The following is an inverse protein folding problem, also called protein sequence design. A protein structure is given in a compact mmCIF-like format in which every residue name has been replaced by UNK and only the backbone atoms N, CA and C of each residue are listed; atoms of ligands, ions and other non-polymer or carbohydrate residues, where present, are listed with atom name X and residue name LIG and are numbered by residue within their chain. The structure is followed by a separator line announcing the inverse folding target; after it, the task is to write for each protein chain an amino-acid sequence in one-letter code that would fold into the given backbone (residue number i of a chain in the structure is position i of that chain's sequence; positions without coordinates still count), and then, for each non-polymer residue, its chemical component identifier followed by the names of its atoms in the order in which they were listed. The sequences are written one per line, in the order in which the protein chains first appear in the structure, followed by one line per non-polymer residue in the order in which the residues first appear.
data_IF_335802222590
#
_entry.id   IF_335802222590
#
_cell.length_a   1.000
_cell.length_b   1.000
_cell.length_c   1.000
_cell.angle_alpha   90.00
_cell.angle_beta   90.00
_cell.angle_gamma   90.00
#
_symmetry.space_group_name_H-M   'P 1'
#
loop_
_entity.id
_entity.type
_entity.pdbx_description
1 polymer ?
#
# COMPACT_ATOMS: atom_id res chain seq x y z
N UNK A 1 -13.43 5.20 58.04
CA UNK A 1 -12.59 3.28 57.86
C UNK A 1 -12.07 3.47 56.32
N UNK A 2 -11.25 3.66 55.47
CA UNK A 2 -10.49 4.18 54.14
C UNK A 2 -10.63 2.31 53.51
N UNK A 3 -11.06 2.45 52.29
CA UNK A 3 -11.17 1.53 51.20
C UNK A 3 -10.58 2.23 50.24
N UNK A 4 -9.39 2.69 49.79
CA UNK A 4 -9.50 2.83 48.46
C UNK A 4 -8.73 1.61 48.12
N UNK A 5 -9.42 0.83 46.98
CA UNK A 5 -9.26 -0.44 46.20
C UNK A 5 -7.86 0.41 45.45
N UNK A 6 -6.92 -0.21 45.27
CA UNK A 6 -5.54 0.42 44.31
C UNK A 6 -5.62 -0.15 43.69
N UNK A 7 -6.23 0.46 42.14
CA UNK A 7 -5.87 0.01 40.68
C UNK A 7 -4.48 0.03 40.29
N UNK A 8 -3.54 -0.90 40.26
CA UNK A 8 -2.41 -1.11 39.74
C UNK A 8 -2.56 -0.70 38.47
N UNK A 9 -1.54 0.27 37.74
CA UNK A 9 -2.16 0.56 36.66
C UNK A 9 -0.79 -0.59 35.69
N UNK A 10 -1.72 -1.27 34.94
CA UNK A 10 -1.30 -2.31 34.42
C UNK A 10 -0.63 -1.15 32.85
N UNK A 11 1.01 -1.54 33.10
CA UNK A 11 1.87 -1.39 32.05
C UNK A 11 1.82 -0.46 30.57
N UNK A 12 1.68 0.48 29.96
CA UNK A 12 1.90 0.44 28.79
C UNK A 12 2.81 0.26 28.07
N UNK A 13 3.98 -0.32 27.35
CA UNK A 13 4.79 -0.23 26.77
C UNK A 13 4.45 0.18 25.23
N UNK A 14 4.29 1.36 25.18
CA UNK A 14 3.15 1.84 24.19
C UNK A 14 4.10 3.49 24.04
N UNK A 15 4.70 3.73 23.08
CA UNK A 15 5.69 5.22 23.03
C UNK A 15 4.54 5.96 22.23
N UNK A 16 3.77 6.80 23.85
CA UNK A 16 3.23 8.12 24.00
C UNK A 16 3.72 9.18 22.69
N UNK A 17 3.25 9.51 21.87
CA UNK A 17 3.83 10.39 20.98
C UNK A 17 2.96 11.92 21.77
N UNK A 18 4.12 12.87 22.13
CA UNK A 18 3.49 14.01 22.78
C UNK A 18 3.38 15.01 21.83
N UNK A 19 2.40 15.94 22.73
CA UNK A 19 1.25 16.86 21.72
C UNK A 19 2.14 17.30 20.75
N UNK A 20 3.33 17.67 21.14
CA UNK A 20 4.19 18.39 19.84
C UNK A 20 4.54 17.58 18.48
N UNK A 21 5.34 15.95 19.26
CA UNK A 21 5.36 15.36 17.98
C UNK A 21 3.95 15.37 17.20
N UNK A 22 3.23 14.73 17.85
CA UNK A 22 1.76 14.51 16.76
C UNK A 22 1.47 15.94 15.84
N UNK A 23 1.39 17.23 16.12
CA UNK A 23 1.51 18.30 16.01
C UNK A 23 2.15 17.98 14.30
N UNK A 24 4.08 17.77 14.51
CA UNK A 24 4.84 17.31 13.49
C UNK A 24 4.34 16.48 12.48
N UNK A 25 3.98 15.22 12.89
CA UNK A 25 3.23 14.38 12.37
C UNK A 25 1.99 14.42 11.27
N UNK A 26 1.29 15.12 11.94
CA UNK A 26 0.03 16.06 11.18
C UNK A 26 0.43 16.66 10.24
N UNK A 27 1.27 17.86 10.50
CA UNK A 27 1.89 18.83 9.28
C UNK A 27 2.08 17.98 8.29
N UNK A 28 3.51 16.80 8.48
CA UNK A 28 4.20 16.36 7.36
C UNK A 28 3.11 15.24 6.76
N UNK A 29 2.34 14.86 7.29
CA UNK A 29 1.16 13.98 6.35
C UNK A 29 0.77 14.87 5.36
N UNK A 30 0.29 16.10 5.47
CA UNK A 30 -0.40 17.08 4.84
C UNK A 30 0.03 17.60 3.74
N UNK A 31 1.71 17.40 3.96
CA UNK A 31 2.83 17.78 3.20
C UNK A 31 2.64 17.07 2.28
N UNK A 32 3.12 15.50 2.98
CA UNK A 32 3.73 14.63 1.66
C UNK A 32 2.67 14.00 1.12
N UNK A 33 1.25 14.15 1.53
CA UNK A 33 -0.14 13.71 0.57
C UNK A 33 -0.44 14.55 -0.80
N UNK A 34 0.15 15.90 -0.79
CA UNK A 34 -0.15 16.85 -1.42
C UNK A 34 1.42 17.25 -2.47
N UNK A 35 2.51 17.00 -1.50
CA UNK A 35 3.60 17.34 -2.78
C UNK A 35 4.50 15.95 -3.26
N UNK A 36 4.35 14.75 -2.08
CA UNK A 36 5.27 13.84 -2.07
C UNK A 36 6.15 14.41 -0.86
N UNK A 37 6.62 13.26 -0.24
CA UNK A 37 7.88 13.03 0.50
C UNK A 37 9.16 13.55 0.15
N UNK A 38 9.39 12.85 -0.98
CA UNK A 38 10.79 13.94 -1.84
C UNK A 38 10.96 15.55 -1.68
N UNK A 39 9.63 15.88 -2.63
CA UNK A 39 9.61 17.33 -2.73
C UNK A 39 9.40 17.96 -1.23
N UNK A 40 9.24 17.23 -0.14
CA UNK A 40 8.86 18.11 0.64
C UNK A 40 9.79 18.19 1.76
N UNK A 41 10.08 19.86 2.02
CA UNK A 41 11.29 20.02 3.06
C UNK A 41 10.86 20.06 4.66
N UNK A 42 11.77 19.74 5.40
CA UNK A 42 11.60 19.98 6.72
C UNK A 42 11.39 21.30 7.18
N UNK A 43 11.64 22.11 6.68
CA UNK A 43 11.35 23.20 7.02
C UNK A 43 10.32 24.21 6.50
N UNK A 44 9.84 23.09 5.87
CA UNK A 44 8.22 23.97 5.20
C UNK A 44 7.31 22.95 6.18
N UNK A 45 7.62 21.92 6.49
CA UNK A 45 6.95 21.57 8.01
C UNK A 45 6.76 22.03 9.26
N UNK A 46 8.43 22.48 9.59
CA UNK A 46 8.49 23.28 11.02
C UNK A 46 7.72 24.56 10.81
N UNK A 47 7.84 24.96 9.59
CA UNK A 47 7.31 26.48 9.63
C UNK A 47 5.34 26.43 9.63
N UNK A 48 5.10 25.36 9.12
CA UNK A 48 3.44 25.17 9.22
C UNK A 48 3.18 24.77 10.41
N UNK A 49 4.08 23.69 11.25
CA UNK A 49 4.09 23.55 13.05
C UNK A 49 4.39 24.79 14.11
N UNK A 50 5.00 26.19 13.22
CA UNK A 50 4.98 27.36 14.23
C UNK A 50 6.71 26.86 14.62
N UNK A 51 7.35 25.96 14.48
CA UNK A 51 8.63 25.74 15.25
C UNK A 51 9.86 26.15 14.20
N UNK A 52 11.05 26.03 15.06
CA UNK A 52 12.18 26.45 14.45
C UNK A 52 12.85 24.76 13.23
N UNK A 53 13.21 25.01 12.36
CA UNK A 53 14.40 23.78 11.68
C UNK A 53 15.01 23.36 12.94
N UNK A 54 15.57 23.69 13.89
CA UNK A 54 16.49 23.32 14.94
C UNK A 54 15.98 22.84 15.95
N UNK A 55 14.37 23.05 16.41
CA UNK A 55 13.38 22.32 17.28
C UNK A 55 13.00 21.39 16.50
N UNK A 56 12.74 21.24 15.49
CA UNK A 56 12.19 19.80 14.61
C UNK A 56 13.17 18.81 14.79
N UNK A 57 14.55 18.76 14.87
CA UNK A 57 15.53 18.00 14.94
C UNK A 57 15.49 17.73 16.54
N UNK A 58 15.01 17.99 17.51
CA UNK A 58 15.00 18.03 18.53
C UNK A 58 14.26 16.75 18.86
N UNK A 59 12.96 16.62 17.91
CA UNK A 59 11.62 15.42 18.17
C UNK A 59 12.34 14.67 16.73
N UNK A 60 12.31 14.63 15.63
CA UNK A 60 13.09 13.25 14.57
C UNK A 60 14.83 13.88 14.28
N UNK A 61 15.55 13.23 14.39
CA UNK A 61 16.35 13.27 13.36
C UNK A 61 16.56 13.60 12.16
N UNK A 62 15.53 13.16 11.23
CA UNK A 62 15.74 13.07 9.87
C UNK A 62 14.27 12.74 9.17
N UNK A 63 13.82 13.40 8.06
CA UNK A 63 12.54 13.34 7.52
C UNK A 63 12.19 11.96 7.38
N UNK A 64 12.97 11.18 7.14
CA UNK A 64 13.31 9.37 7.00
C UNK A 64 12.56 8.81 8.49
N UNK A 65 13.27 9.45 9.24
CA UNK A 65 12.60 9.06 10.64
C UNK A 65 11.46 9.52 11.27
N UNK A 66 11.31 10.65 10.80
CA UNK A 66 9.86 10.77 10.52
C UNK A 66 8.96 10.03 9.85
N UNK A 67 9.13 9.71 8.23
CA UNK A 67 7.99 8.63 7.89
C UNK A 67 8.06 7.70 8.47
N UNK A 68 8.94 6.89 9.18
CA UNK A 68 9.24 5.55 9.60
C UNK A 68 8.29 5.60 11.10
N UNK A 69 8.46 6.91 12.00
CA UNK A 69 7.60 7.09 12.94
C UNK A 69 6.36 7.20 12.83
N UNK A 70 5.87 7.75 11.43
CA UNK A 70 4.03 7.88 10.92
C UNK A 70 3.72 6.55 10.70
N UNK A 71 4.82 5.92 9.97
CA UNK A 71 4.34 4.61 9.82
C UNK A 71 3.92 3.72 10.28
N UNK A 72 5.09 3.53 11.29
CA UNK A 72 5.22 3.08 12.62
C UNK A 72 3.88 3.24 13.77
N UNK A 73 3.68 4.38 13.48
CA UNK A 73 2.53 4.82 14.56
C UNK A 73 0.91 4.05 13.77
N UNK A 74 0.58 3.99 12.46
CA UNK A 74 -0.71 3.69 12.15
C UNK A 74 -0.68 2.35 12.29
N UNK A 75 0.57 1.58 11.91
CA UNK A 75 1.04 0.08 12.71
C UNK A 75 0.08 -0.40 13.60
N UNK A 76 1.19 0.36 14.36
CA UNK A 76 0.28 0.05 15.61
C UNK A 76 -0.87 0.12 16.05
N UNK A 77 -1.07 1.44 15.69
CA UNK A 77 -3.02 1.28 15.78
C UNK A 77 -3.83 0.32 15.22
N UNK A 78 -3.24 -0.14 14.32
CA UNK A 78 -3.65 -1.25 13.18
C UNK A 78 -3.51 -2.46 14.16
N UNK A 79 -2.71 -2.71 14.32
CA UNK A 79 -2.29 -4.58 15.02
C UNK A 79 -3.33 -4.60 16.29
N UNK A 80 -2.83 -3.18 17.44
CA UNK A 80 -3.37 -3.16 18.38
C UNK A 80 -4.67 -3.61 18.47
N UNK A 81 -5.66 -2.94 17.59
CA UNK A 81 -7.23 -2.97 17.34
C UNK A 81 -7.34 -4.46 16.63
N UNK A 82 -6.59 -4.98 15.50
CA UNK A 82 -6.89 -6.35 15.29
C UNK A 82 -6.81 -7.53 15.92
N UNK A 83 -5.49 -7.06 17.64
CA UNK A 83 -5.77 -8.41 18.43
C UNK A 83 -6.33 -7.96 19.20
N UNK A 84 -7.18 -6.63 20.13
CA UNK A 84 -8.22 -6.74 20.74
C UNK A 84 -9.59 -7.28 20.15
N UNK A 85 -10.15 -6.63 18.71
CA UNK A 85 -11.09 -7.79 17.88
C UNK A 85 -10.65 -8.98 18.14
N UNK A 86 -9.83 -9.57 17.88
CA UNK A 86 -9.15 -10.88 17.97
C UNK A 86 -9.62 -11.51 19.41
N UNK A 87 -9.62 -10.66 20.42
CA UNK A 87 -10.05 -11.62 21.93
C UNK A 87 -11.15 -11.61 21.87
N UNK A 88 -11.83 -10.91 21.48
CA UNK A 88 -13.53 -10.73 21.45
C UNK A 88 -13.97 -12.00 22.39
N UNK A 89 -15.18 -12.35 22.86
CA UNK A 89 -15.84 -13.68 23.04
C UNK A 89 -16.98 -13.90 21.90
N UNK A 90 -17.08 -13.91 20.58
CA UNK A 90 -17.96 -13.75 20.16
C UNK A 90 -17.91 -14.45 18.82
N UNK A 91 -19.07 -15.09 17.77
CA UNK A 91 -18.75 -15.76 16.93
C UNK A 91 -17.30 -15.67 15.85
N UNK A 92 -16.84 -16.43 15.52
CA UNK A 92 -15.68 -16.63 14.64
C UNK A 92 -16.05 -15.71 13.09
N UNK A 93 -17.23 -15.22 12.61
CA UNK A 93 -18.05 -15.27 11.61
C UNK A 93 -17.80 -13.36 11.80
N UNK A 94 -18.60 -12.83 13.15
CA UNK A 94 -18.72 -11.96 13.56
C UNK A 94 -17.43 -10.70 13.82
N UNK A 95 -16.34 -11.46 14.70
CA UNK A 95 -14.96 -11.49 14.91
C UNK A 95 -14.07 -10.78 13.54
N UNK A 96 -14.09 -11.48 12.30
CA UNK A 96 -14.00 -11.55 11.33
C UNK A 96 -14.38 -10.38 10.29
N UNK A 97 -15.64 -10.07 10.59
CA UNK A 97 -16.16 -8.99 10.15
C UNK A 97 -16.08 -7.67 10.50
N UNK A 98 -16.04 -7.78 11.76
CA UNK A 98 -15.45 -6.66 12.73
C UNK A 98 -13.95 -6.24 12.52
N UNK A 99 -13.08 -7.06 12.09
CA UNK A 99 -11.67 -7.06 11.53
C UNK A 99 -11.78 -6.30 10.23
N UNK A 100 -12.53 -6.86 9.73
CA UNK A 100 -12.47 -6.19 7.73
C UNK A 100 -13.21 -4.97 7.86
N UNK A 101 -14.07 -4.40 8.55
CA UNK A 101 -15.00 -3.26 8.72
C UNK A 101 -13.96 -2.61 9.58
N UNK A 102 -13.06 -2.78 10.69
CA UNK A 102 -12.29 -1.86 11.39
C UNK A 102 -11.12 -1.70 10.24
N UNK A 103 -10.23 -2.54 9.59
CA UNK A 103 -9.87 -2.46 8.71
C UNK A 103 -9.92 -1.27 7.37
N UNK A 104 -11.22 -1.25 6.98
CA UNK A 104 -11.89 0.05 6.21
C UNK A 104 -12.09 1.19 6.66
N UNK A 105 -12.36 1.59 7.74
CA UNK A 105 -12.64 2.25 8.89
C UNK A 105 -11.21 2.97 9.18
N UNK A 106 -10.37 2.09 9.36
CA UNK A 106 -8.70 2.60 9.63
C UNK A 106 -7.92 3.43 8.00
N UNK A 107 -8.44 2.91 7.02
CA UNK A 107 -7.77 3.17 5.77
C UNK A 107 -8.59 4.31 5.50
N UNK A 108 -9.66 4.55 5.96
CA UNK A 108 -10.46 5.62 5.68
C UNK A 108 -10.53 7.29 6.43
N UNK A 109 -9.99 6.63 7.34
CA UNK A 109 -9.58 7.90 8.50
C UNK A 109 -7.99 8.46 8.52
N UNK A 110 -7.35 7.37 8.01
CA UNK A 110 -6.27 7.90 7.56
C UNK A 110 -5.55 8.05 6.21
N UNK A 111 -6.72 8.11 5.05
CA UNK A 111 -6.77 7.90 3.35
C UNK A 111 -5.65 9.24 2.89
N UNK A 112 -4.99 10.53 3.70
CA UNK A 112 -4.12 10.47 3.28
C UNK A 112 -2.79 10.66 3.67
N UNK A 113 -2.61 9.34 4.07
CA UNK A 113 -1.29 8.33 4.40
C UNK A 113 -1.39 7.45 3.27
N UNK A 114 -2.60 6.91 3.13
CA UNK A 114 -2.49 5.75 1.83
C UNK A 114 -2.72 6.42 0.77
N UNK A 115 -2.97 8.06 0.31
CA UNK A 115 -2.61 8.53 -0.87
C UNK A 115 -1.05 8.73 -1.25
N UNK A 116 -0.48 9.61 0.13
CA UNK A 116 0.68 9.96 0.28
C UNK A 116 1.61 8.68 -0.28
N UNK A 117 1.42 7.53 0.43
CA UNK A 117 2.09 5.98 0.07
C UNK A 117 1.87 5.43 -1.43
N UNK A 118 0.55 5.74 -2.10
CA UNK A 118 0.13 5.62 -3.29
C UNK A 118 1.11 6.99 -4.51
N UNK A 119 1.15 7.66 -4.27
CA UNK A 119 1.67 9.24 -4.88
C UNK A 119 2.90 8.86 -5.16
N UNK A 120 3.86 8.33 -3.99
CA UNK A 120 5.04 8.07 -3.82
C UNK A 120 5.26 6.92 -5.08
N UNK A 121 6.22 7.32 -5.80
CA UNK A 121 6.92 6.24 -6.32
C UNK A 121 8.14 5.61 -6.26
N UNK A 122 8.53 6.20 -4.53
CA UNK A 122 9.63 5.94 -4.21
C UNK A 122 9.33 6.63 -2.29
N UNK A 123 8.80 5.67 -1.74
CA UNK A 123 9.50 5.75 0.04
C UNK A 123 11.11 5.41 -0.92
N UNK A 124 11.93 6.33 0.18
CA UNK A 124 12.94 6.02 0.02
C UNK A 124 12.91 4.62 1.29
N UNK A 125 13.46 3.68 0.09
CA UNK A 125 13.29 2.25 0.90
C UNK A 125 14.71 1.74 1.63
N UNK A 126 15.52 2.65 2.58
CA UNK A 126 16.33 2.36 4.08
C UNK A 126 15.44 0.93 4.33
N UNK A 127 16.95 -0.01 4.34
CA UNK A 127 15.80 -0.88 4.94
C UNK A 127 15.15 -0.90 5.90
N UNK A 128 15.66 0.00 7.22
CA UNK A 128 14.04 0.19 7.97
C UNK A 128 13.13 -0.19 7.52
N UNK A 129 12.58 1.25 6.30
CA UNK A 129 11.09 1.04 6.45
C UNK A 129 10.83 -0.11 5.06
N UNK A 130 11.60 -0.86 4.66
CA UNK A 130 11.38 -1.71 3.79
C UNK A 130 10.63 -3.52 5.00
N UNK A 131 11.73 -3.27 5.53
CA UNK A 131 11.08 -4.64 6.64
C UNK A 131 9.66 -3.63 7.69
N UNK A 132 9.75 -2.92 7.86
CA UNK A 132 8.37 -2.47 8.40
C UNK A 132 7.43 -2.72 7.66
N UNK A 133 7.52 -2.22 6.25
CA UNK A 133 6.08 -2.71 5.69
C UNK A 133 6.01 -4.29 4.98
N UNK A 134 7.42 -5.16 5.02
CA UNK A 134 7.50 -6.44 4.66
C UNK A 134 6.36 -6.89 6.23
N UNK A 135 6.84 -6.59 7.30
CA UNK A 135 6.46 -6.85 8.59
C UNK A 135 4.73 -6.38 8.86
N UNK A 136 4.61 -5.27 8.51
CA UNK A 136 3.03 -4.77 7.93
C UNK A 136 1.93 -5.88 7.45
N UNK A 137 2.57 -6.30 6.40
CA UNK A 137 1.80 -7.00 5.01
C UNK A 137 2.03 -8.64 5.95
N UNK A 138 2.63 -9.36 5.98
CA UNK A 138 3.05 -10.10 7.00
C UNK A 138 1.92 -10.21 8.31
N UNK A 139 1.85 -9.50 8.91
CA UNK A 139 0.66 -9.33 9.93
C UNK A 139 -0.70 -9.28 9.34
N UNK A 140 -1.19 -8.28 8.16
CA UNK A 140 -2.64 -8.60 7.61
C UNK A 140 -2.66 -9.97 7.03
N UNK A 141 -1.67 -10.40 6.36
CA UNK A 141 -2.07 -11.36 5.58
C UNK A 141 -2.61 -13.23 6.79
N UNK A 142 -1.50 -12.74 7.82
CA UNK A 142 -1.91 -13.77 8.84
C UNK A 142 -2.94 -13.42 9.47
N UNK A 143 -3.90 -12.47 10.18
CA UNK A 143 -4.51 -11.75 10.33
C UNK A 143 -5.70 -12.70 9.24
N UNK A 144 -5.80 -12.16 7.87
CA UNK A 144 -6.51 -12.34 7.10
C UNK A 144 -6.73 -14.22 7.04
N UNK A 145 -5.77 -15.18 6.74
CA UNK A 145 -5.45 -16.30 6.73
C UNK A 145 -5.84 -16.78 8.31
N UNK A 146 -6.21 -16.20 9.31
CA UNK A 146 -6.74 -16.60 10.57
C UNK A 146 -8.01 -16.69 10.65
N UNK A 147 -8.48 -15.87 9.96
CA UNK A 147 -9.81 -15.41 10.23
C UNK A 147 -10.82 -16.41 9.04
N UNK A 148 -10.19 -16.16 7.94
CA UNK A 148 -10.79 -17.07 6.77
C UNK A 148 -10.86 -19.01 7.22
N UNK A 149 -9.78 -19.22 7.78
CA UNK A 149 -9.50 -20.75 8.15
C UNK A 149 -10.55 -20.45 10.05
N UNK A 150 -10.92 -20.09 10.60
CA UNK A 150 -11.57 -19.46 11.78
C UNK A 150 -13.39 -19.81 11.18
N UNK A 151 -13.57 -19.50 9.94
CA UNK A 151 -14.78 -19.67 9.56
C UNK A 151 -15.31 -20.52 8.75
N UNK A 152 -14.28 -20.82 8.21
CA UNK A 152 -14.58 -22.36 7.26
C UNK A 152 -13.45 -23.43 7.91
N UNK A 153 -12.99 -23.52 8.79
CA UNK A 153 -12.51 -24.90 9.45
C UNK A 153 -11.58 -25.29 8.36
N UNK A 154 -11.33 -26.68 9.49
CA UNK A 154 -10.09 -27.44 8.43
C UNK A 154 -10.93 -28.32 7.23
N UNK A 155 -11.76 -28.54 7.22
CA UNK A 155 -12.34 -29.41 5.85
C UNK A 155 -12.51 -28.56 4.83
N UNK A 156 -12.02 -27.03 4.91
CA UNK A 156 -12.01 -26.06 3.54
C UNK A 156 -10.50 -25.59 3.40
N UNK A 157 -9.47 -26.26 4.23
CA UNK A 157 -7.98 -25.26 4.65
C UNK A 157 -7.36 -25.76 3.29
N UNK A 158 -7.47 -26.81 2.34
CA UNK A 158 -6.74 -26.30 0.74
C UNK A 158 -6.94 -25.53 -0.18
N UNK A 159 -8.24 -24.73 0.21
CA UNK A 159 -8.67 -23.74 -0.62
C UNK A 159 -8.53 -22.14 0.01
N UNK A 160 -7.92 -22.30 1.06
CA UNK A 160 -7.48 -20.96 1.60
C UNK A 160 -6.82 -19.55 1.06
N UNK A 161 -5.47 -20.17 0.63
CA UNK A 161 -4.75 -19.68 0.02
C UNK A 161 -4.86 -18.90 -1.21
N UNK A 162 -5.77 -19.84 -1.63
CA UNK A 162 -6.70 -19.10 -2.87
C UNK A 162 -7.56 -18.16 -2.31
N UNK A 163 -8.54 -17.90 -2.03
CA UNK A 163 -9.55 -17.49 -1.09
C UNK A 163 -8.91 -16.07 -0.58
N UNK A 164 -7.91 -16.43 -0.05
CA UNK A 164 -6.67 -15.42 0.49
C UNK A 164 -6.29 -14.08 -0.77
N UNK A 165 -5.89 -14.91 -1.58
CA UNK A 165 -5.51 -14.11 -3.15
C UNK A 165 -6.65 -13.35 -3.42
N UNK A 166 -7.75 -13.83 -3.25
CA UNK A 166 -9.02 -13.93 -4.01
C UNK A 166 -9.68 -12.40 -2.77
N UNK A 167 -9.38 -12.39 -2.17
CA UNK A 167 -9.89 -11.62 -0.91
C UNK A 167 -9.48 -10.28 -1.02
N UNK A 168 -7.84 -10.53 -0.99
CA UNK A 168 -6.46 -9.28 -1.16
C UNK A 168 -7.24 -8.64 -2.27
N UNK A 169 -7.21 -9.07 -3.51
CA UNK A 169 -7.80 -8.10 -4.94
C UNK A 169 -9.33 -8.01 -4.43
N UNK A 170 -9.74 -8.18 -3.93
CA UNK A 170 -11.39 -7.29 -3.15
C UNK A 170 -11.02 -6.14 -2.13
N UNK A 171 -10.73 -6.72 -1.62
CA UNK A 171 -10.60 -5.53 -0.70
C UNK A 171 -9.65 -4.70 -0.91
N UNK A 172 -8.60 -4.80 -1.87
CA UNK A 172 -8.08 -3.60 -2.93
C UNK A 172 -9.09 -2.76 -3.65
N UNK A 173 -9.87 -3.47 -4.14
CA UNK A 173 -10.39 -2.49 -5.36
C UNK A 173 -11.12 -1.30 -4.64
N UNK A 174 -11.98 -2.49 -3.22
CA UNK A 174 -12.80 -1.50 -2.15
C UNK A 174 -12.63 -0.23 -1.79
N UNK A 175 -10.91 -0.81 -1.37
CA UNK A 175 -10.22 0.50 -0.37
C UNK A 175 -10.44 1.42 -1.27
N UNK A 176 -9.36 0.87 -2.46
CA UNK A 176 -9.35 2.13 -3.96
C UNK A 176 -10.73 2.93 -4.23
N UNK A 177 -11.65 2.43 -4.15
CA UNK A 177 -13.31 3.05 -3.87
C UNK A 177 -13.30 3.99 -3.10
N UNK A 178 -13.40 3.23 -2.34
CA UNK A 178 -13.75 4.12 -1.02
C UNK A 178 -12.56 5.26 -0.42
N UNK A 179 -11.73 5.03 -0.77
CA UNK A 179 -10.49 6.05 -0.58
C UNK A 179 -10.66 7.41 -1.47
N UNK A 180 -10.94 7.10 -2.82
CA UNK A 180 -10.59 8.21 -4.10
C UNK A 180 -12.21 8.51 -4.44
N UNK A 181 -13.31 8.28 -3.92
CA UNK A 181 -14.74 8.58 -4.37
C UNK A 181 -15.31 8.85 -3.51
N UNK A 182 -16.15 9.94 -3.68
CA UNK A 182 -17.33 10.17 -2.62
C UNK A 182 -18.30 8.84 -2.38
N UNK A 183 -18.45 8.07 -1.65
CA UNK A 183 -19.31 6.92 -2.07
C UNK A 183 -20.16 6.73 -1.13
N UNK A 184 -21.46 6.80 -1.27
CA UNK A 184 -22.45 6.03 -0.08
C UNK A 184 -22.68 5.10 0.10
N UNK A 185 -21.58 4.27 0.66
CA UNK A 185 -21.69 2.81 1.12
C UNK A 185 -20.99 2.60 2.43
N UNK A 186 -21.48 2.31 3.63
CA UNK A 186 -21.07 1.68 4.63
C UNK A 186 -19.59 0.74 4.63
N UNK A 187 -18.87 1.03 5.09
CA UNK A 187 -17.63 0.11 5.46
C UNK A 187 -17.84 -1.52 5.90
N UNK A 188 -19.26 -1.20 6.76
CA UNK A 188 -20.00 -2.61 7.06
C UNK A 188 -20.22 -3.40 6.20
N UNK A 189 -21.52 -2.56 5.27
CA UNK A 189 -22.16 -3.21 4.55
C UNK A 189 -21.10 -4.44 3.14
N UNK A 190 -20.17 -3.13 3.54
CA UNK A 190 -18.60 -3.60 1.91
C UNK A 190 -18.02 -5.43 2.84
N UNK A 191 -17.65 -5.11 3.89
CA UNK A 191 -17.34 -6.30 4.97
C UNK A 191 -18.09 -7.21 4.99
N UNK A 192 -19.72 -7.20 4.76
CA UNK A 192 -20.50 -7.83 4.75
C UNK A 192 -20.64 -8.46 3.47
N UNK A 193 -20.62 -7.76 2.63
CA UNK A 193 -20.50 -7.75 1.09
C UNK A 193 -19.79 -8.84 0.52
N UNK A 194 -18.29 -8.48 1.28
CA UNK A 194 -17.49 -9.36 0.56
C UNK A 194 -17.30 -10.81 1.47
N UNK A 195 -17.63 -11.13 2.47
CA UNK A 195 -17.98 -12.53 3.49
C UNK A 195 -18.65 -12.74 2.75
N UNK A 196 -19.95 -12.60 2.27
CA UNK A 196 -20.86 -13.51 1.43
C UNK A 196 -20.19 -13.74 -0.03
N UNK A 197 -19.61 -12.59 -0.76
CA UNK A 197 -19.04 -13.58 -1.91
C UNK A 197 -17.94 -14.74 -1.18
N UNK A 198 -16.67 -14.30 -1.03
CA UNK A 198 -16.31 -15.38 -0.36
C UNK A 198 -17.04 -17.02 0.18
N UNK A 199 -17.67 -16.89 1.07
CA UNK A 199 -19.05 -18.11 0.92
C UNK A 199 -19.11 -18.43 -0.24
N UNK A 200 -19.73 -17.56 -1.26
CA UNK A 200 -20.25 -18.29 -2.49
C UNK A 200 -19.08 -18.97 -3.20
N UNK A 201 -17.80 -18.01 -3.21
CA UNK A 201 -16.88 -18.66 -3.94
C UNK A 201 -16.46 -19.88 -3.18
N UNK A 202 -16.11 -20.29 -1.91
CA UNK A 202 -15.95 -21.63 -1.66
C UNK A 202 -16.50 -22.58 -1.51
N UNK A 203 -17.52 -22.17 -1.71
CA UNK A 203 -19.56 -23.23 -2.10
C UNK A 203 -18.65 -24.14 -3.07
N UNK A 204 -18.36 -22.79 -3.92
CA UNK A 204 -18.53 -23.50 -5.49
C UNK A 204 -17.23 -24.77 -5.95
N UNK A 205 -15.81 -23.91 -4.99
CA UNK A 205 -15.01 -24.56 -5.51
C UNK A 205 -14.57 -26.03 -4.65
N UNK A 206 -15.22 -26.00 -3.08
CA UNK A 206 -15.53 -27.40 -2.49
C UNK A 206 -16.69 -28.21 -3.23
N UNK A 207 -18.05 -27.63 -4.16
CA UNK A 207 -18.83 -28.84 -4.79
C UNK A 207 -18.03 -29.26 -6.23
N UNK A 208 -17.31 -28.61 -6.53
CA UNK A 208 -16.47 -29.02 -8.07
C UNK A 208 -15.14 -29.52 -7.73
N UNK A 209 -14.49 -29.69 -6.35
CA UNK A 209 -13.43 -30.03 -6.13
C UNK A 209 -12.09 -29.67 -6.37
N UNK A 210 -12.30 -28.22 -7.09
CA UNK A 210 -11.21 -27.77 -7.68
C UNK A 210 -10.03 -27.82 -6.94
N UNK A 211 -8.75 -27.79 -7.88
CA UNK A 211 -7.98 -27.86 -7.49
C UNK A 211 -6.78 -26.46 -7.16
N UNK A 212 -6.29 -26.32 -5.42
CA UNK A 212 -6.19 -24.90 -5.39
C UNK A 212 -5.05 -24.75 -6.30
N UNK A 213 -4.90 -23.47 -6.39
CA UNK A 213 -3.91 -22.71 -7.70
C UNK A 213 -2.27 -22.40 -6.33
N UNK A 214 -2.48 -22.13 -5.42
CA UNK A 214 -1.50 -21.55 -4.15
C UNK A 214 -1.09 -22.60 -3.10
N UNK A 215 0.19 -22.68 -3.18
CA UNK A 215 0.31 -23.49 -2.06
C UNK A 215 1.46 -22.76 -0.80
N UNK A 216 1.51 -23.84 0.12
CA UNK A 216 1.84 -22.59 0.76
C UNK A 216 3.47 -21.90 1.10
N UNK A 217 4.34 -22.55 -0.15
CA UNK A 217 5.26 -22.41 -0.61
C UNK A 217 5.53 -20.88 -1.09
N UNK A 218 4.30 -20.56 -1.78
CA UNK A 218 3.66 -19.30 -2.71
C UNK A 218 3.43 -17.98 -1.89
N UNK A 219 2.87 -18.05 -0.66
CA UNK A 219 2.62 -17.65 0.78
C UNK A 219 3.88 -16.94 1.45
N UNK A 220 4.92 -17.64 0.95
CA UNK A 220 6.19 -17.13 1.54
C UNK A 220 6.87 -16.61 0.64
N UNK A 221 6.85 -16.52 -0.31
CA UNK A 221 6.99 -15.63 -1.67
C UNK A 221 6.63 -14.24 -1.61
N UNK A 222 5.11 -14.08 -1.86
CA UNK A 222 4.22 -13.03 -1.67
C UNK A 222 4.66 -12.10 -0.91
N UNK A 223 5.02 -12.54 0.70
CA UNK A 223 5.68 -11.93 2.01
C UNK A 223 6.55 -11.32 2.12
N UNK A 224 7.41 -11.85 1.16
CA UNK A 224 8.89 -11.15 0.90
C UNK A 224 8.85 -10.59 -0.24
N UNK A 225 7.84 -10.03 -0.60
CA UNK A 225 7.92 -9.22 -1.87
C UNK A 225 7.02 -8.23 -1.72
N UNK A 226 7.25 -7.01 -0.71
CA UNK A 226 6.01 -6.18 -0.47
C UNK A 226 5.38 -5.23 -1.62
N UNK A 227 3.98 -5.56 -1.79
CA UNK A 227 3.52 -4.26 -2.56
C UNK A 227 3.62 -3.08 -2.14
N UNK A 228 4.53 -2.33 -2.67
CA UNK A 228 4.88 -1.15 -2.09
C UNK A 228 3.84 0.09 -1.97
N UNK A 229 2.92 -0.41 -3.44
CA UNK A 229 2.05 0.50 -3.70
C UNK A 229 0.21 -0.01 -3.98
N UNK A 230 0.02 0.96 -2.94
CA UNK A 230 -1.43 0.45 -3.03
C UNK A 230 -2.70 1.03 -4.03
N UNK A 231 -2.14 1.51 -5.09
CA UNK A 231 -2.70 2.33 -6.01
C UNK A 231 -1.83 1.18 -7.35
N UNK A 232 -0.90 0.95 -7.49
CA UNK A 232 -0.38 0.61 -8.44
C UNK A 232 -1.34 0.58 -9.90
N UNK A 233 -1.09 1.75 -10.31
CA UNK A 233 -1.58 1.63 -12.00
C UNK A 233 -0.61 2.11 -12.92
N UNK A 234 0.77 1.88 -12.16
CA UNK A 234 2.33 2.66 -13.00
C UNK A 234 2.54 1.62 -14.07
N UNK A 235 2.28 0.42 -14.07
CA UNK A 235 2.38 -0.62 -15.25
C UNK A 235 1.87 -0.52 -16.45
N UNK A 236 0.79 -0.43 -15.86
CA UNK A 236 -0.12 0.06 -17.50
C UNK A 236 -0.27 1.62 -17.50
N UNK A 237 -0.22 2.91 -16.87
CA UNK A 237 0.62 3.92 -17.36
C UNK A 237 1.50 4.08 -18.43
N UNK A 238 2.57 2.94 -18.19
CA UNK A 238 3.48 2.75 -18.55
C UNK A 238 3.61 2.36 -19.90
N UNK A 239 2.67 1.10 -19.86
CA UNK A 239 2.24 0.06 -21.27
C UNK A 239 1.31 1.19 -22.32
N UNK A 240 0.65 1.61 -21.75
CA UNK A 240 -0.60 2.76 -22.23
C UNK A 240 -0.07 3.96 -22.87
N UNK A 241 1.10 4.22 -22.22
CA UNK A 241 1.97 5.23 -22.44
C UNK A 241 3.39 4.46 -23.97
N UNK A 242 3.33 3.30 -23.79
CA UNK A 242 3.98 2.91 -24.90
C UNK A 242 3.11 2.67 -26.10
N UNK A 243 2.08 2.02 -25.88
CA UNK A 243 1.16 2.18 -26.84
C UNK A 243 0.56 3.17 -27.73
N UNK A 244 0.64 4.36 -27.01
CA UNK A 244 0.00 5.75 -27.09
C UNK A 244 1.68 6.47 -28.36
N UNK A 245 2.91 6.08 -27.55
CA UNK A 245 3.98 5.96 -28.89
C UNK A 245 3.69 5.44 -30.19
N UNK A 246 3.66 3.89 -30.14
CA UNK A 246 3.36 3.36 -30.85
C UNK A 246 2.26 3.68 -32.13
N UNK A 247 0.85 3.87 -31.14
CA UNK A 247 0.20 4.49 -32.57
C UNK A 247 0.19 5.93 -33.52
N UNK A 248 0.72 6.80 -32.38
CA UNK A 248 1.77 8.24 -32.80
C UNK A 248 2.93 7.84 -33.64
N UNK A 249 3.66 6.94 -33.61
CA UNK A 249 4.60 6.40 -34.84
C UNK A 249 4.73 6.15 -36.43
N UNK A 250 2.87 5.35 -36.44
CA UNK A 250 2.47 4.65 -37.63
C UNK A 250 2.68 5.30 -38.84
N UNK A 251 3.41 6.70 -38.63
CA UNK A 251 3.41 8.36 -39.60
C UNK A 251 4.23 8.59 -39.68
N UNK A 252 5.69 8.27 -38.92
CA UNK A 252 6.54 8.99 -38.88
C UNK A 252 7.94 8.39 -39.99
N UNK A 253 8.80 8.86 -40.41
CA UNK A 253 9.81 8.48 -41.24
C UNK A 253 10.75 7.60 -41.12
N UNK A 254 11.22 7.41 -39.43
CA UNK A 254 12.26 7.24 -38.34
C UNK A 254 11.09 5.87 -37.49
N UNK A 255 9.92 5.23 -38.32
CA UNK A 255 9.21 4.06 -37.30
C UNK A 255 10.08 3.00 -36.74
N UNK A 256 11.04 2.54 -37.96
CA UNK A 256 11.63 1.38 -37.42
C UNK A 256 12.70 1.45 -36.31
N UNK A 257 13.34 2.71 -35.98
CA UNK A 257 14.15 3.15 -35.05
C UNK A 257 13.22 3.23 -33.40
N UNK A 258 12.60 3.83 -33.76
CA UNK A 258 11.18 3.78 -32.65
C UNK A 258 10.42 2.97 -32.11
N UNK A 259 10.57 1.79 -32.99
CA UNK A 259 10.10 0.06 -32.63
C UNK A 259 10.72 -0.12 -31.70
N UNK A 260 12.58 -0.37 -32.52
CA UNK A 260 13.68 -1.01 -31.95
C UNK A 260 13.71 -0.01 -30.65
N UNK A 261 13.33 0.48 -29.95
CA UNK A 261 13.65 1.66 -28.85
C UNK A 261 12.27 1.42 -28.36
N UNK A 262 11.37 1.16 -28.64
CA UNK A 262 10.05 0.82 -27.58
C UNK A 262 10.07 -1.05 -27.34
N UNK A 263 10.60 -1.46 -28.51
CA UNK A 263 11.08 -3.16 -27.94
C UNK A 263 12.18 -3.49 -27.07
N UNK A 264 13.37 -2.66 -27.00
CA UNK A 264 14.35 -2.65 -25.69
C UNK A 264 13.55 -2.20 -24.35
N UNK A 265 12.73 -0.77 -24.19
CA UNK A 265 12.04 -0.33 -23.19
C UNK A 265 11.33 -1.29 -22.94
N UNK A 266 9.84 -2.26 -23.53
CA UNK A 266 9.46 -3.21 -23.39
C UNK A 266 10.48 -4.36 -22.30
N UNK A 267 11.00 -4.55 -23.03
CA UNK A 267 12.10 -5.85 -22.28
C UNK A 267 12.67 -5.56 -21.11
N UNK A 268 13.33 -4.15 -20.79
CA UNK A 268 13.36 -3.70 -19.73
C UNK A 268 12.40 -3.44 -18.49
N UNK A 269 10.92 -3.14 -18.94
CA UNK A 269 9.73 -3.12 -18.38
C UNK A 269 9.41 -4.45 -17.64
N UNK A 270 9.56 -5.22 -18.07
CA UNK A 270 8.86 -6.87 -17.71
C UNK A 270 10.15 -7.20 -17.09
N UNK A 271 11.57 -7.12 -16.90
CA UNK A 271 12.74 -6.98 -16.27
C UNK A 271 12.21 -7.36 -14.92
N UNK A 272 12.54 -8.70 -13.74
CA UNK A 272 12.41 -8.48 -12.27
C UNK A 272 13.37 -7.03 -11.82
N UNK A 273 14.79 -6.96 -12.64
CA UNK A 273 15.49 -5.85 -12.21
C UNK A 273 15.50 -5.06 -13.31
N UNK A 274 15.09 -3.89 -13.64
CA UNK A 274 14.58 -2.94 -14.96
C UNK A 274 16.34 -2.21 -14.75
N UNK A 275 17.51 -1.85 -16.16
CA UNK A 275 18.33 -1.36 -16.01
C UNK A 275 17.87 -0.10 -16.48
N UNK A 276 17.91 0.98 -15.72
CA UNK A 276 17.11 2.20 -15.54
C UNK A 276 18.53 2.88 -16.59
N UNK A 277 19.72 2.88 -16.49
CA UNK A 277 20.61 3.48 -17.58
C UNK A 277 20.35 3.49 -19.50
N UNK A 278 19.41 1.71 -19.17
CA UNK A 278 19.07 1.66 -20.71
C UNK A 278 18.10 1.91 -20.76
N UNK A 279 17.32 2.02 -19.90
CA UNK A 279 15.28 2.80 -19.81
C UNK A 279 15.83 4.41 -20.29
N UNK A 280 16.40 5.34 -19.43
CA UNK A 280 17.26 6.85 -19.95
C UNK A 280 17.74 6.85 -20.74
N UNK A 281 18.40 5.78 -21.82
CA UNK A 281 19.32 5.74 -22.90
C UNK A 281 18.17 5.71 -24.16
N UNK A 282 17.02 4.91 -24.03
CA UNK A 282 15.99 4.19 -24.53
C UNK A 282 14.90 5.93 -24.60
N UNK A 283 15.04 6.20 -23.53
CA UNK A 283 13.92 7.56 -23.61
C UNK A 283 14.44 8.35 -24.19
N UNK A 284 15.94 8.74 -24.26
CA UNK A 284 16.85 9.77 -25.25
C UNK A 284 16.59 9.73 -26.68
N UNK A 285 16.46 8.05 -27.08
CA UNK A 285 16.01 8.37 -28.23
C UNK A 285 14.71 9.30 -29.07
N UNK A 286 13.72 9.09 -27.94
CA UNK A 286 12.78 10.15 -28.56
C UNK A 286 12.58 10.93 -28.52
N UNK A 287 13.70 11.90 -27.62
CA UNK A 287 13.76 13.63 -27.28
C UNK A 287 13.46 13.95 -28.37
N UNK A 288 13.61 13.73 -29.79
CA UNK A 288 13.86 14.85 -31.31
C UNK A 288 12.21 14.81 -31.72
N UNK A 289 11.18 13.60 -30.84
CA UNK A 289 9.73 13.84 -31.42
C UNK A 289 9.06 14.34 -30.57
N UNK A 290 8.62 15.88 -30.83
CA UNK A 290 7.75 16.97 -29.34
C UNK A 290 6.42 15.90 -29.25
N UNK A 291 6.08 14.67 -29.91
CA UNK A 291 4.36 14.46 -29.64
C UNK A 291 4.51 13.08 -28.99
N UNK A 292 6.18 12.82 -28.30
CA UNK A 292 6.01 11.91 -27.23
C UNK A 292 6.32 12.30 -26.22
N UNK A 293 6.74 13.49 -26.18
CA UNK A 293 6.70 14.49 -24.44
C UNK A 293 6.18 13.84 -23.38
N UNK A 294 5.04 13.97 -23.17
CA UNK A 294 4.06 13.21 -22.25
C UNK A 294 4.28 11.78 -22.26
N UNK A 295 3.89 10.90 -23.26
CA UNK A 295 4.30 9.58 -22.51
C UNK A 295 6.15 9.37 -21.97
N UNK A 296 6.90 10.27 -22.63
CA UNK A 296 8.15 9.75 -22.55
C UNK A 296 8.50 10.56 -20.59
N UNK A 297 7.55 11.51 -20.55
CA UNK A 297 7.59 12.18 -19.08
C UNK A 297 7.23 11.32 -18.00
N UNK A 298 5.98 9.99 -18.34
CA UNK A 298 5.21 9.12 -17.85
C UNK A 298 6.19 8.14 -17.22
N UNK A 299 7.10 7.55 -18.64
CA UNK A 299 7.45 6.51 -18.79
C UNK A 299 8.78 6.81 -17.74
N UNK A 300 9.52 8.14 -17.72
CA UNK A 300 10.81 8.40 -16.74
C UNK A 300 10.48 8.99 -15.36
N UNK A 301 9.37 9.24 -15.45
CA UNK A 301 8.46 9.58 -14.14
C UNK A 301 8.54 8.22 -13.04
N UNK A 302 7.78 7.40 -13.72
CA UNK A 302 7.67 5.97 -13.13
C UNK A 302 9.14 5.52 -12.89
N UNK A 303 10.25 5.15 -13.35
CA UNK A 303 11.75 5.15 -13.77
C UNK A 303 12.76 6.05 -12.88
N UNK A 304 11.84 7.05 -12.33
CA UNK A 304 12.97 8.33 -11.70
C UNK A 304 13.85 8.98 -12.57
N UNK A 305 13.67 8.69 -13.88
CA UNK A 305 15.03 9.05 -14.65
C UNK A 305 14.99 10.73 -15.10
N UNK A 306 15.71 11.62 -14.85
CA UNK A 306 15.88 12.86 -14.97
C UNK A 306 15.91 12.91 -16.89
N UNK A 307 15.13 13.33 -17.92
CA UNK A 307 15.73 13.17 -19.09
C UNK A 307 15.43 14.76 -19.61
#
# INVERSE_FOLDING_TARGET
MTNKSRCTPIRPGGNYVKEKEKIIIDSAIKFFAQKGFSSTSVQEIASDCGISKGAFYLYFKSKDSLLYTIMQYYYDELITAMEEISQKRIPAREKYMDQLTFMFNHALKHKEFIIMQSKEQAIPLNNSIKDLLVKMQSELQSYNLKGLHSIYGEEKKQYLLDLLMIQDGLIHSFLKLVILEPINVSTRDISIYLLKRLDSIITDMDKNNENPLFSTSFLKYIIKKPKINFMEHGHQDILDAIASIQRKSEHVANKQEIEITLEVLMTEIHADEPRLPIIKGMLSNLNDYKNFEEEQKTIASFYHIQL
#
